data_IF_678452907655
#
_entry.id   IF_678452907655
#
_cell.length_a   1.000
_cell.length_b   1.000
_cell.length_c   1.000
_cell.angle_alpha   90.00
_cell.angle_beta   90.00
_cell.angle_gamma   90.00
#
_symmetry.space_group_name_H-M   'P 1'
#
loop_
_entity.id
_entity.type
_entity.pdbx_description
1 polymer ?
#
# COMPACT_ATOMS: atom_id res chain seq x y z
N UNK A 1 -10.54 -26.77 -21.99
CA UNK A 1 -10.75 -25.93 -23.41
C UNK A 1 -8.83 -26.29 -23.59
N UNK A 2 -8.45 -26.59 -24.46
CA UNK A 2 -7.21 -26.49 -25.04
C UNK A 2 -6.69 -25.37 -25.22
N UNK A 3 -6.45 -24.90 -24.01
CA UNK A 3 -5.76 -23.23 -24.10
C UNK A 3 -4.49 -22.60 -24.20
N UNK A 4 -3.85 -23.45 -25.03
CA UNK A 4 -2.87 -23.94 -25.87
C UNK A 4 -2.87 -22.78 -26.70
N UNK A 5 -3.84 -22.24 -27.57
CA UNK A 5 -3.73 -21.34 -28.63
C UNK A 5 -4.31 -20.08 -28.26
N UNK A 6 -4.20 -19.71 -26.98
CA UNK A 6 -4.72 -18.54 -26.33
C UNK A 6 -3.10 -17.81 -25.74
N UNK A 7 -2.23 -18.94 -25.71
CA UNK A 7 -0.90 -18.59 -24.66
C UNK A 7 -0.14 -18.32 -25.59
N UNK A 8 0.43 -17.21 -25.91
CA UNK A 8 1.57 -16.96 -26.70
C UNK A 8 2.99 -17.15 -25.91
N UNK A 9 3.56 -18.00 -25.49
CA UNK A 9 4.69 -17.99 -24.96
C UNK A 9 5.81 -17.33 -25.26
N UNK A 10 5.98 -15.88 -24.78
CA UNK A 10 7.98 -15.18 -24.54
C UNK A 10 8.50 -15.56 -23.87
N UNK A 11 10.00 -15.81 -24.23
CA UNK A 11 11.19 -16.07 -23.55
C UNK A 11 11.42 -14.36 -22.78
N UNK A 12 12.62 -14.89 -21.71
CA UNK A 12 13.23 -13.88 -21.91
C UNK A 12 13.85 -13.15 -22.80
N UNK A 13 14.72 -14.00 -23.60
CA UNK A 13 15.20 -13.25 -25.05
C UNK A 13 14.41 -12.33 -25.62
N UNK A 14 12.95 -12.56 -25.89
CA UNK A 14 12.37 -12.11 -26.92
C UNK A 14 11.98 -10.47 -25.83
N UNK A 15 12.19 -10.48 -24.89
CA UNK A 15 11.91 -9.05 -23.55
C UNK A 15 13.19 -8.20 -24.15
N UNK A 16 14.42 -8.94 -24.25
CA UNK A 16 15.59 -8.27 -23.93
C UNK A 16 15.98 -7.71 -25.63
N UNK A 17 15.18 -8.41 -26.37
CA UNK A 17 15.38 -7.44 -27.86
C UNK A 17 14.40 -7.02 -27.72
N UNK A 18 13.16 -6.77 -27.25
CA UNK A 18 12.23 -5.69 -27.14
C UNK A 18 12.65 -4.67 -26.42
N UNK A 19 13.66 -4.87 -25.56
CA UNK A 19 14.13 -3.38 -24.65
C UNK A 19 15.30 -2.97 -25.47
N UNK A 20 15.90 -3.49 -26.07
CA UNK A 20 17.20 -3.15 -27.42
C UNK A 20 16.54 -2.02 -28.53
N UNK A 21 15.09 -2.59 -28.55
CA UNK A 21 14.48 -1.45 -29.52
C UNK A 21 14.13 0.05 -29.13
N UNK A 22 13.78 -0.05 -27.57
CA UNK A 22 13.41 1.04 -26.52
C UNK A 22 14.22 2.04 -26.63
N UNK A 23 15.80 1.10 -26.81
CA UNK A 23 17.04 2.24 -26.31
C UNK A 23 17.12 3.34 -27.58
N UNK A 24 17.57 4.63 -26.74
CA UNK A 24 17.97 5.23 -28.02
C UNK A 24 19.09 5.06 -28.85
N UNK A 25 18.83 5.28 -30.28
CA UNK A 25 19.79 4.87 -31.39
C UNK A 25 21.16 5.96 -31.32
N UNK A 26 22.37 5.20 -31.14
CA UNK A 26 23.93 5.34 -30.92
C UNK A 26 24.32 4.05 -30.23
N UNK A 27 26.16 4.44 -30.52
CA UNK A 27 26.81 3.58 -30.31
C UNK A 27 27.22 2.82 -28.98
N UNK A 28 26.82 3.80 -27.93
CA UNK A 28 26.85 3.22 -26.70
C UNK A 28 25.83 2.15 -26.40
N UNK A 29 24.95 2.17 -26.95
CA UNK A 29 23.58 1.76 -26.75
C UNK A 29 23.12 0.35 -27.70
N UNK A 30 24.13 0.13 -28.36
CA UNK A 30 24.21 -0.88 -30.06
C UNK A 30 25.50 -1.83 -29.41
N UNK A 31 26.72 -1.17 -28.80
CA UNK A 31 27.54 -2.08 -28.48
C UNK A 31 26.93 -3.27 -27.84
N UNK A 32 27.21 -4.31 -28.61
CA UNK A 32 27.44 -5.92 -27.90
C UNK A 32 28.57 -5.89 -27.44
N UNK A 33 29.08 -5.44 -27.22
CA UNK A 33 30.45 -5.70 -26.39
C UNK A 33 30.41 -4.91 -24.72
N UNK A 34 29.76 -4.24 -24.48
CA UNK A 34 29.14 -3.68 -23.35
C UNK A 34 28.88 -4.89 -22.12
N UNK A 35 29.31 -5.55 -21.69
CA UNK A 35 29.00 -6.71 -20.67
C UNK A 35 28.17 -5.97 -19.56
N UNK A 36 28.24 -4.88 -19.35
CA UNK A 36 27.29 -4.49 -18.20
C UNK A 36 26.05 -3.68 -18.32
N UNK A 37 25.80 -3.06 -19.76
CA UNK A 37 24.59 -2.90 -20.17
C UNK A 37 24.04 -3.91 -20.39
N UNK A 38 24.77 -4.91 -21.47
CA UNK A 38 23.71 -6.57 -21.60
C UNK A 38 23.66 -7.23 -20.43
N UNK A 39 24.16 -7.15 -19.34
CA UNK A 39 23.79 -7.89 -18.08
C UNK A 39 22.42 -7.45 -17.30
N UNK A 40 22.32 -5.43 -17.40
CA UNK A 40 21.31 -4.86 -17.01
C UNK A 40 19.94 -5.26 -18.02
N UNK A 41 20.04 -5.34 -19.56
CA UNK A 41 18.78 -5.30 -20.18
C UNK A 41 18.55 -6.87 -19.86
N UNK A 42 19.52 -7.93 -19.73
CA UNK A 42 19.13 -9.72 -18.83
C UNK A 42 18.32 -9.45 -17.97
N UNK A 43 19.10 -8.64 -16.99
CA UNK A 43 18.12 -8.95 -16.00
C UNK A 43 16.69 -7.77 -15.52
N UNK A 44 16.36 -6.90 -16.58
CA UNK A 44 15.32 -6.40 -17.23
C UNK A 44 14.68 -7.54 -17.44
N UNK A 45 14.94 -8.09 -18.33
CA UNK A 45 14.21 -8.67 -19.50
C UNK A 45 13.99 -10.05 -18.47
N UNK A 46 14.50 -10.86 -17.16
CA UNK A 46 14.10 -11.83 -16.87
C UNK A 46 12.79 -11.42 -15.71
N UNK A 47 13.18 -10.25 -15.15
CA UNK A 47 12.29 -9.60 -14.25
C UNK A 47 10.99 -9.22 -15.29
N UNK A 48 11.16 -8.77 -16.35
CA UNK A 48 9.48 -8.71 -17.17
C UNK A 48 8.82 -10.12 -17.53
N UNK A 49 9.74 -10.94 -17.68
CA UNK A 49 9.35 -12.42 -18.58
C UNK A 49 8.51 -12.77 -17.02
N UNK A 50 9.12 -12.48 -15.58
CA UNK A 50 8.49 -13.22 -14.41
C UNK A 50 7.42 -12.26 -14.40
N UNK A 51 6.58 -11.07 -14.42
CA UNK A 51 5.75 -9.89 -14.23
C UNK A 51 4.89 -10.58 -15.63
N UNK A 52 5.34 -10.79 -16.60
CA UNK A 52 4.67 -11.17 -17.89
C UNK A 52 3.69 -12.54 -17.47
N UNK A 53 4.59 -14.02 -16.67
CA UNK A 53 4.20 -14.95 -16.77
C UNK A 53 2.94 -15.02 -15.48
N UNK A 54 3.36 -14.35 -14.29
CA UNK A 54 2.56 -13.86 -13.50
C UNK A 54 1.17 -13.34 -13.23
N UNK A 55 1.21 -12.31 -14.26
CA UNK A 55 0.05 -11.96 -15.00
C UNK A 55 -0.58 -12.88 -15.62
N UNK A 56 0.14 -13.33 -16.91
CA UNK A 56 -0.62 -14.68 -17.44
C UNK A 56 -1.27 -15.65 -16.85
N UNK A 57 -0.57 -15.81 -15.67
CA UNK A 57 -0.89 -17.14 -14.70
C UNK A 57 -2.47 -16.35 -14.06
N UNK A 58 -2.43 -15.37 -13.91
CA UNK A 58 -3.43 -14.36 -13.24
C UNK A 58 -4.66 -14.03 -14.03
N UNK A 59 -4.66 -13.71 -15.68
CA UNK A 59 -5.41 -13.88 -16.56
C UNK A 59 -6.20 -15.28 -16.78
N UNK A 60 -5.18 -16.48 -16.75
CA UNK A 60 -5.95 -17.83 -17.16
C UNK A 60 -6.28 -18.50 -16.16
N UNK A 61 -6.14 -17.96 -14.87
CA UNK A 61 -7.12 -18.25 -13.69
C UNK A 61 -8.02 -17.36 -13.98
N UNK A 62 -9.26 -18.57 -14.21
CA UNK A 62 -10.47 -17.75 -14.64
C UNK A 62 -10.80 -16.66 -13.88
N UNK A 63 -11.41 -15.55 -13.78
CA UNK A 63 -12.00 -14.55 -13.17
C UNK A 63 -13.57 -15.08 -12.39
N UNK A 64 -13.55 -15.84 -11.75
CA UNK A 64 -14.20 -16.71 -11.41
C UNK A 64 -13.90 -16.70 -9.47
N UNK A 65 -13.83 -16.19 -9.25
CA UNK A 65 -14.06 -16.03 -7.08
C UNK A 65 -13.05 -15.56 -7.35
N UNK A 66 -12.86 -14.23 -6.36
CA UNK A 66 -11.65 -13.45 -5.52
C UNK A 66 -10.79 -12.78 -6.39
N UNK A 67 -11.55 -11.98 -6.62
CA UNK A 67 -10.53 -10.55 -7.17
C UNK A 67 -9.04 -10.34 -6.15
N UNK A 68 -8.15 -10.61 -6.45
CA UNK A 68 -6.80 -9.81 -5.63
C UNK A 68 -7.27 -8.80 -5.06
N UNK A 69 -7.39 -9.68 -3.62
CA UNK A 69 -7.42 -8.04 -2.81
C UNK A 69 -8.67 -8.00 -2.03
N UNK A 70 -9.10 -7.22 -0.52
CA UNK A 70 -10.08 -6.97 -0.27
C UNK A 70 -10.56 -5.54 -0.69
N UNK A 71 -11.94 -5.25 -1.61
CA UNK A 71 -12.75 -4.04 -1.92
C UNK A 71 -13.27 -3.69 -1.08
N UNK A 72 -13.57 -2.73 -1.35
CA UNK A 72 -14.20 -1.02 0.15
C UNK A 72 -15.74 -2.12 0.81
N UNK A 73 -16.25 -2.60 -0.25
CA UNK A 73 -17.29 -3.67 0.56
C UNK A 73 -16.95 -4.83 1.40
N UNK A 74 -15.68 -5.37 1.33
CA UNK A 74 -15.24 -6.20 1.72
C UNK A 74 -14.79 -5.65 3.50
N UNK A 75 -13.75 -4.28 3.42
CA UNK A 75 -13.74 -3.74 4.80
C UNK A 75 -14.97 -3.30 5.74
N UNK A 76 -15.82 -2.47 4.56
CA UNK A 76 -17.59 -2.53 5.29
C UNK A 76 -17.82 -3.89 6.04
N UNK A 77 -17.56 -5.27 5.22
CA UNK A 77 -18.48 -6.23 5.69
C UNK A 77 -17.36 -6.51 7.26
N UNK A 78 -16.11 -6.68 7.27
CA UNK A 78 -15.29 -6.27 8.47
C UNK A 78 -15.58 -5.55 9.26
N UNK A 79 -15.89 -4.22 8.95
CA UNK A 79 -16.64 -3.57 10.16
C UNK A 79 -17.54 -3.96 10.71
N UNK A 80 -18.71 -4.32 9.97
CA UNK A 80 -20.34 -4.80 10.65
C UNK A 80 -19.96 -5.78 10.95
N UNK A 81 -18.81 -6.85 10.88
CA UNK A 81 -18.54 -8.31 11.42
C UNK A 81 -18.08 -7.66 12.96
N UNK A 82 -17.13 -6.87 13.37
CA UNK A 82 -16.15 -6.79 13.87
C UNK A 82 -16.75 -5.51 15.28
N UNK A 83 -18.00 -4.69 14.84
CA UNK A 83 -18.61 -3.67 15.84
C UNK A 83 -20.06 -4.09 15.40
N UNK A 84 -20.28 -3.85 14.87
CA UNK A 84 -22.02 -3.99 14.19
C UNK A 84 -22.33 -3.25 12.72
N UNK A 85 -23.28 -4.01 12.06
CA UNK A 85 -23.97 -2.81 10.84
C UNK A 85 -24.28 -1.73 10.83
N UNK A 86 -24.02 -1.22 12.09
CA UNK A 86 -24.31 0.18 12.12
C UNK A 86 -23.03 1.29 13.04
N UNK A 87 -22.25 0.27 13.12
CA UNK A 87 -20.69 1.11 13.51
C UNK A 87 -20.01 1.90 12.99
N UNK A 88 -20.33 2.02 11.67
CA UNK A 88 -19.77 3.42 11.02
C UNK A 88 -19.09 2.98 9.47
N UNK A 89 -18.57 3.79 8.70
CA UNK A 89 -18.42 3.66 6.96
C UNK A 89 -17.10 3.57 6.75
N UNK A 90 -17.03 2.91 5.59
CA UNK A 90 -15.80 2.40 5.09
C UNK A 90 -15.84 3.21 3.79
N UNK A 91 -14.67 4.24 3.37
CA UNK A 91 -15.03 4.54 1.50
C UNK A 91 -13.63 5.27 0.84
N UNK A 92 -13.09 5.26 0.16
CA UNK A 92 -11.92 5.87 -0.57
C UNK A 92 -12.26 6.84 -1.19
N UNK A 93 -11.06 8.02 -1.48
CA UNK A 93 -11.41 9.35 -1.99
C UNK A 93 -10.36 9.10 -2.83
N UNK A 94 -10.64 10.02 -4.61
CA UNK A 94 -10.09 10.18 -5.29
C UNK A 94 -8.96 10.79 -5.48
N UNK A 95 -9.16 11.31 -4.19
CA UNK A 95 -7.92 12.55 -4.21
C UNK A 95 -7.09 12.25 -3.49
N UNK A 96 -6.94 11.01 -3.03
CA UNK A 96 -5.68 10.15 -2.03
C UNK A 96 -5.61 9.01 -2.51
N UNK A 97 -5.13 8.03 -3.40
CA UNK A 97 -4.98 6.93 -4.00
C UNK A 97 -4.22 6.23 -2.97
N UNK A 98 -4.58 5.24 -2.64
CA UNK A 98 -4.13 3.75 -1.85
C UNK A 98 -4.28 4.25 -0.30
N UNK A 99 -5.27 5.03 -0.31
CA UNK A 99 -5.91 5.31 1.16
C UNK A 99 -7.23 4.38 1.15
N UNK A 100 -7.47 4.01 2.41
CA UNK A 100 -8.69 3.94 2.53
C UNK A 100 -9.24 4.43 3.98
N UNK A 101 -10.69 4.64 4.05
CA UNK A 101 -10.92 5.98 5.12
C UNK A 101 -11.90 4.95 5.89
N UNK A 102 -11.73 4.87 7.59
CA UNK A 102 -12.80 3.93 8.38
C UNK A 102 -12.92 4.93 9.17
N UNK A 103 -14.53 5.45 9.24
CA UNK A 103 -15.51 6.36 10.11
C UNK A 103 -15.98 5.19 11.01
N UNK A 104 -15.66 5.67 12.69
CA UNK A 104 -16.82 5.43 13.37
C UNK A 104 -17.13 5.94 14.12
N UNK A 105 -18.47 5.66 14.29
CA UNK A 105 -19.45 6.37 15.37
C UNK A 105 -19.09 6.24 16.76
N UNK A 106 -19.14 7.66 17.31
CA UNK A 106 -18.75 7.48 19.25
C UNK A 106 -19.13 6.55 19.72
N UNK A 107 -20.56 6.21 19.74
CA UNK A 107 -21.29 4.83 20.66
C UNK A 107 -20.38 3.79 20.49
N UNK A 108 -19.71 3.11 18.89
CA UNK A 108 -19.17 1.86 19.10
C UNK A 108 -17.42 2.06 19.40
N UNK A 109 -17.08 3.33 20.39
CA UNK A 109 -15.48 3.49 20.66
C UNK A 109 -15.03 1.84 21.76
N UNK A 110 -15.73 1.40 22.44
CA UNK A 110 -15.34 0.22 22.86
C UNK A 110 -15.00 -0.95 21.91
N UNK A 111 -15.04 -1.03 21.13
CA UNK A 111 -14.76 -1.94 19.59
C UNK A 111 -13.74 -1.32 19.05
N UNK A 112 -13.07 0.09 19.28
CA UNK A 112 -12.40 0.61 17.76
C UNK A 112 -11.03 -0.55 18.06
N UNK A 113 -10.36 -0.82 19.30
CA UNK A 113 -9.06 -1.40 19.38
C UNK A 113 -9.11 -2.90 18.68
N UNK A 114 -10.50 -3.05 18.85
CA UNK A 114 -10.88 -4.79 18.00
C UNK A 114 -10.56 -4.52 16.76
N UNK A 115 -11.25 -3.34 16.21
CA UNK A 115 -11.43 -3.29 15.17
C UNK A 115 -10.34 -2.64 14.39
N UNK A 116 -9.32 -2.37 14.74
CA UNK A 116 -8.49 -1.76 14.14
C UNK A 116 -7.22 -2.67 14.40
N UNK A 117 -7.23 -3.69 15.32
CA UNK A 117 -7.05 -5.47 15.11
C UNK A 117 -6.58 -6.27 13.83
N UNK A 118 -8.27 -6.28 13.71
CA UNK A 118 -8.96 -6.82 12.65
C UNK A 118 -8.62 -6.63 11.13
N UNK A 119 -8.50 -5.00 11.01
CA UNK A 119 -8.23 -4.62 9.60
C UNK A 119 -7.36 -4.25 9.48
N UNK A 120 -5.79 -4.75 10.92
CA UNK A 120 -3.93 -4.83 10.22
C UNK A 120 -4.02 -6.34 9.69
N UNK A 121 -4.60 -7.19 10.17
CA UNK A 121 -4.35 -8.45 10.07
C UNK A 121 -4.75 -8.20 8.20
N UNK A 122 -5.81 -7.81 8.10
CA UNK A 122 -6.08 -7.62 6.23
C UNK A 122 -5.52 -6.46 5.38
N UNK A 123 -4.44 -6.05 6.00
CA UNK A 123 -3.85 -4.87 5.00
C UNK A 123 -3.01 -5.26 3.80
N UNK A 124 -3.87 -4.67 2.76
CA UNK A 124 -3.27 -4.98 1.25
C UNK A 124 -1.65 -3.97 1.34
N UNK A 125 -0.67 -4.69 0.56
CA UNK A 125 0.82 -3.99 0.19
C UNK A 125 0.46 -2.31 -0.50
N UNK A 126 1.32 -1.53 0.29
CA UNK A 126 1.06 -0.07 -0.32
C UNK A 126 -0.06 0.22 -0.09
N UNK A 127 -1.28 -0.02 0.32
CA UNK A 127 -2.47 0.27 1.02
C UNK A 127 -2.69 0.78 2.46
N UNK A 128 -2.83 2.05 2.77
CA UNK A 128 -2.85 2.78 4.28
C UNK A 128 -4.39 2.65 4.58
N UNK A 129 -4.67 2.97 5.97
CA UNK A 129 -5.83 3.38 6.90
C UNK A 129 -5.64 4.60 7.40
N UNK A 130 -6.95 5.44 7.04
CA UNK A 130 -6.95 6.55 7.96
C UNK A 130 -8.00 6.08 8.72
N UNK A 131 -7.85 6.00 10.56
CA UNK A 131 -8.82 5.90 10.97
C UNK A 131 -9.61 7.71 11.10
N UNK A 132 -10.80 7.93 10.83
CA UNK A 132 -11.64 9.15 11.45
C UNK A 132 -12.82 8.27 12.55
N UNK A 133 -12.31 9.32 14.02
CA UNK A 133 -13.22 9.44 15.04
C UNK A 133 -14.14 9.85 15.18
N UNK A 134 -15.46 10.17 15.05
CA UNK A 134 -16.78 11.33 15.37
C UNK A 134 -16.74 10.97 16.62
N UNK A 135 -15.99 11.85 17.64
CA UNK A 135 -16.40 12.03 18.94
C UNK A 135 -17.92 13.50 19.20
N UNK A 136 -18.81 12.64 20.14
CA UNK A 136 -19.47 13.73 20.86
C UNK A 136 -19.17 14.47 21.98
N UNK A 137 -18.04 14.25 22.48
CA UNK A 137 -17.36 14.42 23.84
C UNK A 137 -16.35 15.60 23.24
N UNK A 138 -15.98 17.00 23.31
CA UNK A 138 -15.41 17.91 23.57
C UNK A 138 -13.74 17.01 24.45
N UNK A 139 -12.93 16.36 23.70
CA UNK A 139 -11.39 15.94 24.75
C UNK A 139 -10.71 17.47 24.81
N UNK A 140 -10.19 17.87 26.10
CA UNK A 140 -9.37 18.77 25.99
C UNK A 140 -8.02 18.05 26.00
N UNK A 141 -7.32 17.66 25.11
CA UNK A 141 -6.18 17.05 25.22
C UNK A 141 -5.23 18.33 25.67
N UNK A 142 -4.53 17.43 26.94
CA UNK A 142 -3.10 18.51 27.56
C UNK A 142 -1.61 17.71 26.96
N UNK A 143 -1.24 18.22 25.70
CA UNK A 143 -0.69 17.63 25.16
C UNK A 143 0.96 17.66 26.06
N UNK A 144 0.90 18.45 26.95
CA UNK A 144 2.41 18.94 27.35
C UNK A 144 2.39 19.74 28.98
N UNK A 145 2.92 19.50 29.68
CA UNK A 145 2.99 20.40 31.05
C UNK A 145 4.55 20.55 31.06
N UNK A 146 4.90 21.56 30.86
CA UNK A 146 6.07 21.99 31.66
C UNK A 146 6.12 23.13 32.19
N UNK A 147 7.06 22.69 33.57
CA UNK A 147 7.33 23.67 34.72
C UNK A 147 8.48 24.26 34.83
N UNK A 148 8.38 25.46 34.23
CA UNK A 148 9.98 26.26 34.44
C UNK A 148 9.62 26.66 36.29
N UNK A 149 10.50 25.83 36.90
CA UNK A 149 10.92 26.59 37.96
C UNK A 149 12.47 27.92 37.84
N UNK A 150 12.45 29.01 37.92
CA UNK A 150 13.38 30.12 38.34
C UNK A 150 13.61 30.03 39.31
N UNK A 151 15.08 29.28 39.63
CA UNK A 151 15.97 29.91 41.31
C UNK A 151 16.35 30.90 41.34
N UNK A 152 16.01 32.31 42.06
CA UNK A 152 16.81 33.32 41.46
C UNK A 152 17.80 33.14 42.92
N UNK A 153 19.09 32.86 42.78
CA UNK A 153 19.89 32.65 43.90
C UNK A 153 20.49 34.47 44.05
N UNK A 154 20.08 34.82 44.97
CA UNK A 154 21.04 36.20 45.65
C UNK A 154 21.73 36.24 46.40
N UNK A 155 22.97 36.92 46.41
CA UNK A 155 24.04 36.57 47.28
C UNK A 155 24.07 38.46 47.79
N UNK A 156 24.17 38.45 48.78
CA UNK A 156 24.27 39.59 49.48
C UNK A 156 26.14 39.86 49.90
N UNK A 157 26.52 40.52 49.62
CA UNK A 157 27.86 40.96 50.00
C UNK A 157 27.68 41.36 51.28
N UNK A 158 28.60 40.68 51.86
CA UNK A 158 29.10 41.01 53.33
C UNK A 158 30.03 42.27 53.11
N UNK A 159 29.95 42.93 54.59
CA UNK A 159 30.77 44.19 54.78
C UNK A 159 31.38 43.98 55.86
#
# INVERSE_FOLDING_TARGET
>A
MDTSSVIVEYSAGDFADALRLLLPKGEYWQEVDNQELTNLIIGMAIDFKQTHDEIQLSLLTDFSDSLFGWKLRDYQNLLNETVSKSGGVVFDDIAVPNMIFIEMYDAFRSSCKKAWEEFEKKRLPHTEFAWIFNSRLNYHHQLATCRHIRNYHKYEVLQ
#
